data_IF_141260730806
#
_entry.id   IF_141260730806
#
_cell.length_a   1.000
_cell.length_b   1.000
_cell.length_c   1.000
_cell.angle_alpha   90.00
_cell.angle_beta   90.00
_cell.angle_gamma   90.00
#
_symmetry.space_group_name_H-M   'P 1'
#
loop_
_entity.id
_entity.type
_entity.pdbx_description
1 polymer ?
#
# COMPACT_ATOMS: atom_id res chain seq x y z
N UNK A 1 -11.87 3.63 28.32
CA UNK A 1 -11.85 2.33 29.02
C UNK A 1 -12.97 2.70 30.54
N UNK A 2 -14.12 2.23 29.73
CA UNK A 2 -15.31 1.81 30.92
C UNK A 2 -16.64 1.28 30.07
N UNK A 3 -16.55 -0.17 30.95
CA UNK A 3 -17.67 -1.02 30.67
C UNK A 3 -18.93 -0.71 31.04
N UNK A 4 -20.27 -0.63 30.52
CA UNK A 4 -21.44 -0.56 31.43
C UNK A 4 -22.48 -1.70 30.74
N UNK A 5 -22.72 -2.65 31.86
CA UNK A 5 -23.35 -3.42 31.38
C UNK A 5 -24.37 -3.83 32.26
N UNK A 6 -25.87 -3.86 32.45
CA UNK A 6 -26.85 -4.38 32.58
C UNK A 6 -27.63 -5.61 32.10
N UNK A 7 -28.01 -6.47 33.19
CA UNK A 7 -27.68 -8.03 33.36
C UNK A 7 -29.13 -8.53 32.18
N UNK A 8 -28.07 -10.23 31.95
CA UNK A 8 -29.09 -11.33 31.93
C UNK A 8 -28.64 -12.76 31.64
N UNK A 9 -28.49 -13.27 32.74
CA UNK A 9 -28.80 -14.86 32.63
C UNK A 9 -26.84 -15.53 32.69
N UNK A 10 -26.75 -16.23 33.85
CA UNK A 10 -25.81 -17.33 33.55
C UNK A 10 -25.60 -18.53 32.86
N UNK A 11 -24.41 -18.85 32.20
CA UNK A 11 -23.54 -19.60 33.02
C UNK A 11 -22.81 -20.09 31.51
N UNK A 12 -21.13 -20.18 31.45
CA UNK A 12 -20.34 -21.19 32.24
C UNK A 12 -18.78 -20.85 32.26
N UNK A 13 -18.34 -20.72 33.26
CA UNK A 13 -16.85 -20.85 33.62
C UNK A 13 -15.94 -21.59 33.05
N UNK A 14 -15.03 -20.94 32.08
CA UNK A 14 -14.07 -21.25 30.71
C UNK A 14 -12.73 -20.28 31.32
N UNK A 15 -12.05 -20.55 32.25
CA UNK A 15 -10.74 -19.79 32.88
C UNK A 15 -9.81 -19.54 31.41
N UNK A 16 -10.59 -18.43 30.34
CA UNK A 16 -9.55 -17.99 29.89
C UNK A 16 -8.13 -17.36 30.68
N UNK A 17 -6.86 -18.07 30.61
CA UNK A 17 -5.39 -17.39 30.89
C UNK A 17 -5.67 -16.30 29.53
N UNK A 18 -5.41 -15.12 30.64
CA UNK A 18 -5.08 -13.82 30.19
C UNK A 18 -4.32 -13.29 30.01
N UNK A 19 -3.26 -13.74 28.26
CA UNK A 19 -2.15 -13.63 28.00
C UNK A 19 -1.69 -11.92 27.93
N UNK A 20 -1.29 -11.06 29.24
CA UNK A 20 -0.64 -10.03 28.63
C UNK A 20 0.33 -9.92 27.99
N UNK A 21 0.24 -9.17 26.74
CA UNK A 21 0.96 -8.84 25.72
C UNK A 21 2.23 -8.34 25.67
N UNK A 22 3.31 -8.91 25.37
CA UNK A 22 4.44 -8.79 25.68
C UNK A 22 4.63 -7.02 25.06
N UNK A 23 5.52 -5.72 25.53
CA UNK A 23 5.84 -4.57 25.09
C UNK A 23 5.51 -4.52 23.63
N UNK A 24 4.48 -3.65 23.08
CA UNK A 24 4.18 -3.61 21.93
C UNK A 24 5.88 -2.66 20.73
N UNK A 25 6.19 -3.50 19.92
CA UNK A 25 7.05 -2.67 19.14
C UNK A 25 6.56 -1.76 18.50
N UNK A 26 7.62 -1.03 17.32
CA UNK A 26 6.68 -0.02 16.76
C UNK A 26 5.34 -0.11 15.50
N UNK A 27 5.28 -1.81 15.15
CA UNK A 27 4.33 -2.77 14.52
C UNK A 27 3.06 -3.15 15.33
N UNK A 28 2.22 -2.80 15.01
CA UNK A 28 0.95 -3.83 16.16
C UNK A 28 0.83 -5.05 15.90
N UNK A 29 0.47 -5.74 17.09
CA UNK A 29 0.93 -7.55 16.91
C UNK A 29 -0.02 -7.79 15.83
N UNK A 30 0.93 -8.98 15.13
CA UNK A 30 0.03 -9.61 14.08
C UNK A 30 -0.17 -10.40 14.85
N UNK A 31 -1.70 -11.45 14.29
CA UNK A 31 -2.29 -12.60 14.57
C UNK A 31 -2.86 -13.38 13.59
N UNK A 32 -2.49 -14.84 13.76
CA UNK A 32 -3.14 -15.58 13.02
C UNK A 32 -4.39 -16.42 13.08
N UNK A 33 -5.39 -16.27 12.50
CA UNK A 33 -6.82 -15.83 12.53
C UNK A 33 -7.37 -17.54 12.11
N UNK A 34 -8.76 -17.91 12.47
CA UNK A 34 -9.50 -18.38 11.65
C UNK A 34 -10.15 -17.61 10.54
N UNK A 35 -10.06 -18.27 9.28
CA UNK A 35 -10.64 -17.63 8.19
C UNK A 35 -11.96 -18.86 8.12
N UNK A 36 -12.85 -17.92 6.72
CA UNK A 36 -14.01 -18.96 6.57
C UNK A 36 -13.57 -20.43 6.07
N UNK A 37 -14.25 -21.78 5.95
CA UNK A 37 -13.36 -22.78 5.91
C UNK A 37 -12.69 -23.64 6.80
N UNK A 38 -12.15 -22.90 7.61
CA UNK A 38 -10.97 -23.26 8.93
C UNK A 38 -11.68 -24.80 9.74
N UNK A 39 -13.12 -24.57 10.40
CA UNK A 39 -13.88 -25.50 10.71
C UNK A 39 -13.73 -26.80 10.00
N UNK A 40 -13.81 -27.04 8.47
CA UNK A 40 -13.97 -27.57 7.90
C UNK A 40 -12.62 -28.83 7.69
N UNK A 41 -11.85 -28.02 7.67
CA UNK A 41 -10.46 -28.07 7.34
C UNK A 41 -10.07 -29.07 8.58
N UNK A 42 -10.05 -28.56 9.95
CA UNK A 42 -10.14 -29.06 11.28
C UNK A 42 -10.36 -30.29 11.30
N UNK A 43 -12.15 -30.54 10.72
CA UNK A 43 -12.58 -31.65 10.88
C UNK A 43 -12.15 -32.60 10.04
N UNK A 44 -11.44 -32.13 8.85
CA UNK A 44 -11.38 -33.22 7.64
C UNK A 44 -9.84 -34.02 8.44
N UNK A 45 -9.22 -33.09 8.88
CA UNK A 45 -7.42 -33.42 9.39
C UNK A 45 -8.08 -34.31 10.72
N UNK A 46 -9.00 -34.03 11.28
CA UNK A 46 -9.14 -34.97 12.67
C UNK A 46 -9.90 -36.41 12.23
N UNK A 47 -10.79 -36.07 11.26
CA UNK A 47 -11.14 -37.68 10.63
C UNK A 47 -10.11 -38.16 10.35
N UNK A 48 -8.63 -37.91 9.48
CA UNK A 48 -7.66 -38.51 9.28
C UNK A 48 -6.68 -38.96 10.23
N UNK A 49 -6.69 -38.42 11.30
CA UNK A 49 -5.84 -38.20 12.37
C UNK A 49 -6.60 -39.76 13.14
N UNK A 50 -7.60 -40.07 13.23
CA UNK A 50 -8.44 -40.63 13.84
C UNK A 50 -9.21 -41.54 13.21
N UNK A 51 -8.55 -42.33 12.79
CA UNK A 51 -9.69 -43.93 12.04
C UNK A 51 -10.68 -44.32 12.86
N UNK A 52 -12.11 -44.21 12.37
CA UNK A 52 -12.85 -45.13 13.10
C UNK A 52 -12.89 -46.56 13.79
N UNK A 53 -11.87 -47.15 13.34
CA UNK A 53 -11.23 -48.52 13.97
C UNK A 53 -10.17 -47.94 15.13
N UNK A 54 -10.33 -48.24 16.03
CA UNK A 54 -9.57 -48.52 17.09
C UNK A 54 -8.36 -49.83 16.80
N UNK A 55 -7.23 -49.60 17.13
CA UNK A 55 -6.03 -50.65 16.88
C UNK A 55 -6.63 -51.79 17.59
N UNK A 56 -6.01 -52.71 16.86
CA UNK A 56 -6.63 -54.05 17.57
C UNK A 56 -5.34 -54.23 18.46
N UNK A 57 -5.18 -55.27 19.85
CA UNK A 57 -4.66 -55.75 20.67
C UNK A 57 -3.42 -56.18 20.35
N UNK A 58 -3.71 -56.53 18.80
CA UNK A 58 -2.38 -56.54 18.32
C UNK A 58 -1.86 -55.63 18.08
N UNK A 59 -1.98 -54.94 17.33
CA UNK A 59 -1.47 -53.60 16.60
C UNK A 59 -1.27 -52.45 18.04
N UNK A 60 -1.41 -52.49 18.63
CA UNK A 60 -1.40 -51.51 20.05
C UNK A 60 0.02 -51.92 21.05
N UNK A 61 0.72 -53.04 20.35
CA UNK A 61 1.60 -53.99 21.61
C UNK A 61 3.14 -52.50 20.92
N UNK A 62 4.25 -52.38 21.90
CA UNK A 62 5.08 -51.04 22.05
C UNK A 62 6.10 -52.56 21.18
N UNK A 63 6.10 -51.44 20.16
CA UNK A 63 7.38 -52.18 19.08
C UNK A 63 8.60 -51.45 19.44
N UNK A 64 9.61 -51.66 19.02
CA UNK A 64 10.98 -51.60 19.59
C UNK A 64 11.25 -50.07 19.48
N UNK A 65 10.75 -49.80 17.55
CA UNK A 65 10.64 -48.57 16.92
C UNK A 65 9.49 -47.93 16.70
N UNK A 66 9.33 -47.09 18.09
CA UNK A 66 7.82 -46.39 18.16
C UNK A 66 8.47 -45.08 17.59
N UNK A 67 7.90 -44.54 16.59
CA UNK A 67 7.95 -43.25 15.93
C UNK A 67 6.90 -42.64 16.14
N UNK A 68 7.38 -41.52 16.64
CA UNK A 68 5.97 -40.20 16.69
C UNK A 68 5.82 -39.84 15.48
N UNK A 69 4.06 -40.10 15.40
CA UNK A 69 3.69 -39.64 14.13
C UNK A 69 3.07 -38.28 14.66
N UNK A 70 4.36 -37.05 14.18
CA UNK A 70 3.77 -36.13 14.30
C UNK A 70 2.50 -35.66 13.42
N UNK A 71 1.08 -35.46 13.46
CA UNK A 71 -0.10 -34.62 12.59
C UNK A 71 0.26 -33.48 11.77
N UNK A 72 0.55 -32.94 10.71
CA UNK A 72 1.16 -31.91 10.44
C UNK A 72 -0.25 -31.17 10.90
N UNK A 73 -0.06 -29.79 11.19
CA UNK A 73 -0.68 -28.10 11.95
C UNK A 73 -1.32 -27.98 10.54
N UNK A 74 -2.26 -27.84 9.75
CA UNK A 74 -2.44 -27.47 8.17
C UNK A 74 -2.57 -25.82 9.10
N UNK A 75 -1.95 -25.06 8.13
CA UNK A 75 -2.05 -23.54 8.02
C UNK A 75 -3.62 -23.41 7.09
N UNK A 76 -4.28 -24.32 6.57
CA UNK A 76 -4.94 -23.38 5.57
C UNK A 76 -6.26 -22.82 6.32
N UNK A 77 -7.22 -21.79 5.39
CA UNK A 77 -7.92 -21.05 6.14
C UNK A 77 -7.85 -20.21 7.10
N UNK A 78 -6.26 -19.96 6.95
CA UNK A 78 -6.16 -18.56 8.35
C UNK A 78 -5.99 -17.71 7.41
N UNK A 79 -6.25 -16.45 8.52
CA UNK A 79 -6.09 -15.40 7.72
C UNK A 79 -4.86 -14.01 8.99
N UNK A 80 -3.44 -13.52 8.27
CA UNK A 80 -3.17 -12.51 9.04
C UNK A 80 -4.40 -11.44 9.38
N UNK A 81 -4.46 -11.04 10.75
CA UNK A 81 -4.56 -9.91 11.04
C UNK A 81 -3.98 -9.51 11.86
N UNK A 82 -4.67 -7.85 11.93
CA UNK A 82 -3.51 -7.38 13.11
C UNK A 82 -4.37 -6.36 14.08
N UNK A 83 -4.12 -6.11 15.04
CA UNK A 83 -4.82 -5.20 16.34
C UNK A 83 -4.50 -3.48 15.53
N UNK A 84 -5.71 -2.78 15.32
CA UNK A 84 -5.42 -1.25 14.66
C UNK A 84 -5.73 -0.42 16.33
N UNK A 85 -5.08 0.71 16.64
CA UNK A 85 -5.24 1.41 17.70
C UNK A 85 -6.92 1.79 17.32
N UNK A 86 -7.84 2.11 18.56
CA UNK A 86 -8.70 2.32 18.85
C UNK A 86 -9.00 3.69 18.27
N UNK A 87 -7.89 4.67 18.15
CA UNK A 87 -8.07 5.95 17.28
C UNK A 87 -7.56 6.16 16.26
N UNK A 88 -7.74 5.03 15.34
CA UNK A 88 -7.27 4.85 13.90
C UNK A 88 -8.05 5.73 12.75
N UNK A 89 -8.94 5.43 13.49
CA UNK A 89 -10.24 6.28 12.86
C UNK A 89 -10.40 7.68 13.29
N UNK A 90 -9.78 8.16 14.19
CA UNK A 90 -10.06 9.20 14.79
C UNK A 90 -10.03 10.37 13.58
N UNK A 91 -11.10 11.54 13.01
CA UNK A 91 -10.80 12.23 12.47
C UNK A 91 -9.80 13.77 12.73
N UNK A 92 -9.22 13.64 13.79
CA UNK A 92 -8.51 14.48 14.63
C UNK A 92 -6.92 13.67 13.96
N UNK A 93 -6.92 13.02 13.25
CA UNK A 93 -5.47 12.20 12.63
C UNK A 93 -5.12 12.51 11.14
N UNK A 94 -6.05 13.50 10.68
CA UNK A 94 -5.77 13.82 8.95
C UNK A 94 -7.19 13.31 8.12
N UNK A 95 -6.76 13.80 7.10
CA UNK A 95 -7.54 13.48 6.32
C UNK A 95 -7.74 12.35 5.74
N UNK A 96 -8.88 11.90 5.40
CA UNK A 96 -8.27 9.98 4.42
C UNK A 96 -7.46 9.90 3.52
N UNK A 97 -6.95 8.80 3.32
CA UNK A 97 -5.68 8.93 2.87
C UNK A 97 -6.05 8.33 1.50
N UNK A 98 -5.19 8.91 0.51
CA UNK A 98 -5.81 8.86 -0.86
C UNK A 98 -5.93 7.50 -1.53
N UNK A 99 -5.03 6.50 -1.07
CA UNK A 99 -5.54 4.96 -1.04
C UNK A 99 -5.61 4.47 0.77
N UNK A 100 -5.63 3.56 0.77
CA UNK A 100 -6.85 3.02 1.76
C UNK A 100 -6.38 1.65 2.09
N UNK A 101 -6.16 0.63 1.06
CA UNK A 101 -5.64 -0.37 1.28
C UNK A 101 -4.74 -0.75 0.51
N UNK A 102 -3.54 -1.57 1.02
CA UNK A 102 -2.54 -2.09 0.41
C UNK A 102 -2.22 -3.81 0.47
N UNK A 103 -2.14 -4.07 -0.72
CA UNK A 103 -1.99 -5.70 -1.03
C UNK A 103 -0.75 -5.41 -1.53
N UNK A 104 -0.09 -7.07 -0.94
CA UNK A 104 2.25 -6.99 -1.21
C UNK A 104 1.68 -8.59 -1.88
N UNK A 105 2.85 -8.22 -2.63
CA UNK A 105 2.92 -9.08 -4.05
C UNK A 105 4.54 -9.24 -4.09
N UNK A 106 5.19 -9.95 -3.12
CA UNK A 106 6.71 -9.94 -3.13
C UNK A 106 6.66 -10.93 -4.85
N UNK A 107 8.04 -10.33 -5.33
CA UNK A 107 8.05 -10.27 -6.89
C UNK A 107 9.95 -10.66 -7.04
N UNK A 108 9.98 -11.74 -7.52
CA UNK A 108 11.69 -12.05 -8.09
C UNK A 108 11.33 -12.08 -9.57
N UNK A 109 12.21 -11.93 -10.25
CA UNK A 109 12.42 -11.93 -12.00
C UNK A 109 13.32 -13.13 -12.34
N UNK A 110 13.90 -13.73 -10.95
CA UNK A 110 15.23 -14.90 -11.08
C UNK A 110 16.41 -14.11 -11.59
N UNK A 111 16.31 -13.36 -11.31
CA UNK A 111 17.85 -12.52 -11.37
C UNK A 111 18.41 -12.59 -9.89
N UNK A 112 18.09 -12.39 -9.15
CA UNK A 112 17.99 -12.31 -7.36
C UNK A 112 17.95 -10.59 -7.26
N UNK A 113 18.10 -9.91 -8.01
CA UNK A 113 18.62 -8.20 -7.98
C UNK A 113 16.93 -7.25 -7.99
N UNK A 114 17.15 -6.72 -7.14
CA UNK A 114 16.05 -5.19 -7.59
C UNK A 114 15.70 -5.22 -8.96
N UNK A 115 14.76 -5.04 -9.07
CA UNK A 115 14.24 -4.47 -9.70
C UNK A 115 14.54 -2.83 -10.85
N UNK A 116 15.70 -2.71 -11.63
CA UNK A 116 16.01 -1.57 -12.09
C UNK A 116 14.99 -0.51 -11.99
N UNK A 117 14.85 0.90 -12.03
CA UNK A 117 14.05 1.75 -11.88
C UNK A 117 13.19 1.95 -13.15
N UNK A 118 13.96 1.73 -14.27
CA UNK A 118 13.90 2.40 -15.84
C UNK A 118 12.85 1.00 -16.08
N UNK A 119 13.04 -0.17 -15.37
CA UNK A 119 12.11 -1.26 -15.96
C UNK A 119 10.59 -1.11 -15.04
N UNK A 120 10.84 -0.47 -13.44
CA UNK A 120 9.74 -1.18 -12.88
C UNK A 120 8.26 -0.45 -13.22
N UNK A 121 8.11 0.78 -14.25
CA UNK A 121 6.81 1.00 -15.07
C UNK A 121 6.15 -0.30 -15.70
N UNK A 122 7.00 -0.59 -17.02
CA UNK A 122 6.29 -1.81 -17.08
C UNK A 122 6.09 -2.72 -16.43
N UNK A 123 6.69 -3.55 -15.49
CA UNK A 123 6.38 -4.51 -14.93
C UNK A 123 5.06 -3.76 -13.98
N UNK A 124 5.19 -2.92 -13.62
CA UNK A 124 3.77 -2.37 -12.84
C UNK A 124 1.94 -2.23 -14.13
N UNK A 125 3.08 -2.19 -15.31
CA UNK A 125 2.16 -2.13 -16.59
C UNK A 125 1.88 -3.45 -16.72
N UNK A 126 2.93 -3.99 -17.03
CA UNK A 126 2.04 -5.85 -17.05
C UNK A 126 1.59 -6.41 -16.33
N UNK A 127 1.70 -6.17 -14.87
CA UNK A 127 0.56 -6.52 -13.87
C UNK A 127 -0.58 -5.74 -13.69
N UNK A 128 -0.62 -4.41 -13.75
CA UNK A 128 -2.02 -4.13 -14.27
C UNK A 128 -2.80 -4.71 -15.42
N UNK A 129 -2.33 -5.06 -16.51
CA UNK A 129 -3.19 -5.95 -17.69
C UNK A 129 -3.30 -7.31 -17.05
N UNK A 130 -2.56 -7.79 -16.58
CA UNK A 130 -3.14 -9.15 -15.69
C UNK A 130 -4.01 -9.10 -14.75
N UNK A 131 -4.11 -8.14 -14.16
CA UNK A 131 -4.93 -7.51 -13.07
C UNK A 131 -6.08 -7.88 -14.31
N UNK A 132 -6.38 -6.75 -14.93
CA UNK A 132 -7.57 -6.50 -16.15
C UNK A 132 -7.99 -7.32 -16.35
N UNK A 133 -7.13 -8.47 -17.14
CA UNK A 133 -7.26 -9.72 -18.08
C UNK A 133 -8.27 -11.12 -17.31
N UNK A 134 -7.09 -11.02 -15.99
CA UNK A 134 -8.28 -12.18 -14.62
C UNK A 134 -9.39 -11.40 -14.48
N UNK A 135 -9.89 -10.09 -14.51
CA UNK A 135 -11.34 -9.77 -14.24
C UNK A 135 -11.98 -10.09 -15.42
N UNK A 136 -11.71 -9.87 -16.49
CA UNK A 136 -12.26 -10.22 -17.54
C UNK A 136 -13.22 -9.03 -18.32
N UNK A 137 -14.34 -9.48 -18.95
CA UNK A 137 -15.29 -8.53 -18.94
C UNK A 137 -16.03 -8.04 -17.34
N UNK A 138 -16.69 -6.40 -17.24
CA UNK A 138 -16.83 -5.96 -16.23
C UNK A 138 -16.07 -5.34 -15.20
N UNK A 139 -14.57 -5.25 -15.53
CA UNK A 139 -13.64 -4.67 -14.58
C UNK A 139 -14.05 -3.37 -14.70
N UNK A 140 -13.93 -3.39 -13.03
CA UNK A 140 -14.09 -2.13 -12.34
C UNK A 140 -13.80 -0.41 -12.73
N UNK A 141 -14.40 0.46 -12.92
CA UNK A 141 -13.56 1.93 -13.80
C UNK A 141 -12.46 2.42 -13.03
N UNK A 142 -12.36 1.80 -11.29
CA UNK A 142 -11.09 2.07 -10.49
C UNK A 142 -9.93 1.44 -10.72
N UNK A 143 -10.03 0.44 -11.39
CA UNK A 143 -9.03 -0.51 -12.33
C UNK A 143 -8.54 -0.12 -13.71
N UNK A 144 -9.67 0.12 -14.41
CA UNK A 144 -9.82 0.16 -15.80
C UNK A 144 -9.48 1.51 -16.06
N UNK A 145 -9.23 2.49 -15.65
CA UNK A 145 -9.59 4.35 -15.31
C UNK A 145 -10.85 4.60 -16.97
N UNK A 146 -11.68 3.84 -16.66
CA UNK A 146 -12.43 4.28 -17.73
C UNK A 146 -14.06 4.51 -17.27
N UNK A 147 -14.48 5.94 -16.91
CA UNK A 147 -15.48 6.16 -16.41
C UNK A 147 -16.76 6.40 -17.07
N UNK A 148 -17.86 6.00 -17.30
CA UNK A 148 -19.39 6.32 -17.38
C UNK A 148 -18.92 7.82 -18.09
N UNK A 149 -19.35 8.44 -19.05
CA UNK A 149 -19.46 10.21 -19.11
C UNK A 149 -20.33 10.49 -18.56
N UNK A 150 -20.03 11.73 -18.03
CA UNK A 150 -20.72 12.57 -16.77
C UNK A 150 -20.49 12.26 -15.55
N UNK A 151 -19.79 10.63 -15.22
CA UNK A 151 -19.22 10.28 -14.38
C UNK A 151 -18.22 11.56 -13.46
N UNK A 152 -18.64 11.69 -12.27
CA UNK A 152 -17.26 12.26 -11.39
C UNK A 152 -16.35 11.64 -11.36
N UNK A 153 -14.77 11.86 -12.25
CA UNK A 153 -13.65 11.04 -12.17
C UNK A 153 -12.90 11.21 -10.87
N UNK A 154 -12.93 10.06 -10.09
CA UNK A 154 -12.44 10.17 -8.74
C UNK A 154 -10.36 11.13 -8.70
N UNK A 155 -9.82 11.72 -7.78
CA UNK A 155 -8.55 11.72 -8.47
C UNK A 155 -7.60 10.85 -8.19
N UNK A 156 -8.00 9.69 -7.25
CA UNK A 156 -7.15 8.67 -7.21
C UNK A 156 -8.11 7.15 -7.67
N UNK A 157 -7.39 6.19 -7.93
CA UNK A 157 -7.54 4.95 -8.62
C UNK A 157 -6.87 3.99 -8.39
N UNK A 158 -6.61 2.47 -8.71
CA UNK A 158 -5.91 1.45 -8.53
C UNK A 158 -4.53 2.49 -9.04
N UNK A 159 -3.66 1.87 -7.81
CA UNK A 159 -2.25 2.31 -8.01
C UNK A 159 -1.37 0.55 -7.65
N UNK A 160 -0.20 1.21 -8.70
CA UNK A 160 0.54 -0.44 -8.55
C UNK A 160 2.16 -0.11 -9.00
N UNK A 161 2.88 -0.15 -7.73
CA UNK A 161 4.53 0.70 -7.72
C UNK A 161 4.94 -0.69 -7.11
N UNK A 162 6.14 -0.83 -7.39
CA UNK A 162 7.74 -1.48 -6.81
C UNK A 162 8.31 -0.74 -6.35
N UNK A 163 8.30 -1.55 -4.68
CA UNK A 163 8.75 -1.36 -3.56
C UNK A 163 9.88 -2.12 -3.32
N UNK A 164 11.38 -1.90 -3.46
CA UNK A 164 12.80 -2.45 -3.15
C UNK A 164 13.01 -3.12 -1.93
N UNK A 165 13.47 -4.26 -1.48
CA UNK A 165 13.47 -4.82 -0.39
C UNK A 165 14.18 -3.89 0.56
N UNK A 166 14.82 -3.18 0.55
CA UNK A 166 15.41 -1.83 1.66
C UNK A 166 14.28 -1.06 2.38
N UNK A 167 13.24 -1.02 1.46
CA UNK A 167 12.38 -0.32 1.59
C UNK A 167 11.04 -0.89 2.37
N UNK A 168 10.98 -2.23 1.43
CA UNK A 168 10.04 -3.02 2.56
C UNK A 168 10.28 -3.75 3.96
N UNK A 169 11.73 -3.73 4.06
CA UNK A 169 11.89 -3.93 5.59
C UNK A 169 12.17 -3.01 6.33
N UNK A 170 11.86 -1.46 5.84
CA UNK A 170 11.64 -0.34 6.69
C UNK A 170 10.15 -0.14 7.23
N UNK A 171 8.72 -1.06 6.21
CA UNK A 171 7.33 -0.90 6.27
C UNK A 171 6.83 -1.87 7.03
N UNK A 172 5.44 -1.41 7.27
CA UNK A 172 4.87 -2.24 7.91
C UNK A 172 4.67 -4.01 7.50
N UNK A 173 5.22 -4.04 5.95
CA UNK A 173 5.30 -5.69 5.01
C UNK A 173 6.61 -5.97 5.87
N UNK A 174 7.31 -5.39 6.95
CA UNK A 174 8.18 -6.20 7.24
C UNK A 174 8.24 -7.09 7.41
N UNK A 175 9.24 -8.59 7.26
CA UNK A 175 9.27 -9.84 7.53
C UNK A 175 10.14 -10.76 6.18
N UNK A 176 10.61 -11.68 7.00
CA UNK A 176 11.78 -12.56 5.99
C UNK A 176 11.76 -12.09 4.70
N UNK A 177 12.89 -11.15 4.26
CA UNK A 177 12.97 -11.17 3.06
C UNK A 177 13.34 -12.03 2.19
N UNK A 178 12.45 -12.63 1.13
CA UNK A 178 12.42 -13.90 0.24
C UNK A 178 12.53 -13.11 -0.49
N UNK A 179 12.32 -12.21 -1.48
CA UNK A 179 12.71 -11.52 -2.59
C UNK A 179 13.05 -10.02 -3.08
N UNK A 180 13.62 -9.70 -4.06
CA UNK A 180 14.59 -8.51 -4.09
C UNK A 180 13.71 -7.49 -3.98
N UNK A 181 12.00 -7.86 -4.23
CA UNK A 181 11.28 -6.55 -3.48
C UNK A 181 9.82 -6.75 -3.56
N UNK A 182 8.77 -6.00 -3.79
CA UNK A 182 7.51 -6.32 -3.85
C UNK A 182 6.56 -5.48 -4.83
N UNK A 183 5.28 -5.93 -5.38
CA UNK A 183 4.54 -4.60 -5.84
C UNK A 183 3.64 -4.86 -4.59
N UNK A 184 3.60 -3.83 -4.70
CA UNK A 184 2.00 -2.72 -4.13
C UNK A 184 0.88 -2.28 -4.53
N UNK A 185 -0.40 -2.99 -4.79
CA UNK A 185 -1.59 -2.71 -5.27
C UNK A 185 -2.48 -1.98 -4.60
N UNK A 186 -2.31 -1.32 -4.10
CA UNK A 186 -3.18 0.09 -3.94
C UNK A 186 -4.41 0.58 -3.92
N UNK A 187 -5.30 0.15 -3.12
CA UNK A 187 -7.01 0.73 -3.28
C UNK A 187 -6.81 2.05 -2.88
N UNK A 188 -7.71 2.83 -3.81
CA UNK A 188 -8.24 4.10 -3.34
C UNK A 188 -9.55 3.92 -2.47
N UNK A 189 -9.48 5.10 -1.33
CA UNK A 189 -10.44 5.01 -0.53
C UNK A 189 -11.95 5.06 -0.84
N UNK A 190 -12.08 5.72 -1.83
CA UNK A 190 -13.95 5.20 -2.49
C UNK A 190 -13.59 4.32 -3.05
N UNK A 191 -13.00 3.16 -2.77
CA UNK A 191 -13.08 1.86 -3.49
C UNK A 191 -14.46 1.08 -2.68
N UNK A 192 -15.13 0.56 -3.45
CA UNK A 192 -16.66 -0.05 -2.96
C UNK A 192 -15.99 -1.60 -2.65
N UNK A 193 -16.61 -2.50 -1.92
CA UNK A 193 -16.75 -3.64 -1.42
C UNK A 193 -16.38 -4.48 -2.44
N UNK A 194 -17.58 -4.28 -3.66
CA UNK A 194 -17.77 -5.41 -4.75
C UNK A 194 -16.57 -5.28 -5.20
N UNK A 195 -15.89 -3.92 -5.61
CA UNK A 195 -14.95 -3.48 -6.25
C UNK A 195 -13.85 -4.50 -6.03
N UNK A 196 -13.67 -4.19 -4.37
CA UNK A 196 -12.61 -4.94 -3.28
C UNK A 196 -12.38 -6.39 -3.93
N UNK A 197 -13.88 -6.94 -3.56
CA UNK A 197 -14.28 -8.36 -4.01
C UNK A 197 -13.31 -9.02 -5.45
N UNK A 198 -13.64 -8.17 -6.31
CA UNK A 198 -13.16 -8.65 -7.55
C UNK A 198 -11.90 -8.42 -7.95
N UNK A 199 -11.13 -7.46 -7.31
CA UNK A 199 -9.98 -7.17 -7.46
C UNK A 199 -9.14 -8.11 -5.91
N UNK A 200 -9.60 -8.70 -5.37
CA UNK A 200 -9.30 -9.45 -4.53
C UNK A 200 -9.33 -10.99 -5.20
N UNK A 201 -10.25 -11.46 -5.63
CA UNK A 201 -10.46 -12.63 -6.73
C UNK A 201 -9.44 -12.77 -7.98
N UNK A 202 -9.62 -11.53 -8.81
CA UNK A 202 -8.73 -11.53 -9.32
C UNK A 202 -7.02 -11.80 -9.08
N UNK A 203 -6.27 -11.21 -7.77
CA UNK A 203 -5.13 -11.67 -7.50
C UNK A 203 -4.40 -12.80 -7.08
N UNK A 204 -6.32 -13.59 -6.52
CA UNK A 204 -5.90 -14.25 -5.96
C UNK A 204 -5.24 -16.14 -6.68
N UNK A 205 -4.69 -16.69 -6.43
CA UNK A 205 -3.62 -17.34 -7.35
C UNK A 205 -2.56 -17.35 -8.22
N UNK A 206 -2.52 -15.21 -8.11
CA UNK A 206 -1.63 -15.04 -9.57
C UNK A 206 0.03 -15.71 -8.48
N UNK A 207 0.66 -16.44 -9.13
CA UNK A 207 1.68 -16.65 -8.88
C UNK A 207 2.94 -17.19 -9.99
N UNK A 208 2.77 -15.66 -10.81
CA UNK A 208 3.84 -15.18 -11.61
C UNK A 208 3.17 -14.31 -12.59
N UNK A 209 4.09 -13.31 -13.07
CA UNK A 209 3.76 -12.38 -14.39
C UNK A 209 4.81 -12.44 -15.00
N UNK A 210 4.31 -12.52 -16.44
CA UNK A 210 4.76 -12.45 -17.47
C UNK A 210 5.21 -10.68 -18.12
N UNK A 211 6.38 -10.06 -18.40
CA UNK A 211 6.60 -8.50 -19.33
C UNK A 211 7.46 -9.11 -20.17
N UNK A 212 7.60 -7.88 -20.50
CA UNK A 212 8.90 -8.02 -22.12
C UNK A 212 10.51 -8.75 -21.43
N UNK A 213 10.86 -8.23 -20.37
CA UNK A 213 11.68 -8.96 -19.49
C UNK A 213 12.03 -9.87 -18.83
N UNK A 214 11.29 -10.66 -19.30
CA UNK A 214 11.34 -12.07 -18.58
C UNK A 214 9.64 -12.49 -17.95
N UNK A 215 9.90 -13.17 -16.86
CA UNK A 215 9.08 -14.24 -15.55
C UNK A 215 9.25 -13.78 -14.65
N UNK A 216 8.55 -13.00 -13.72
CA UNK A 216 8.65 -13.00 -12.13
C UNK A 216 7.77 -14.03 -11.64
N UNK A 217 8.27 -14.43 -10.85
CA UNK A 217 7.60 -15.78 -9.63
C UNK A 217 6.75 -14.27 -8.70
N UNK A 218 5.71 -14.35 -8.21
CA UNK A 218 4.92 -13.97 -7.04
C UNK A 218 4.14 -14.89 -6.19
N UNK A 219 4.83 -14.07 -4.54
CA UNK A 219 4.20 -14.46 -3.04
C UNK A 219 3.45 -13.05 -2.83
N UNK A 220 2.31 -13.69 -2.79
CA UNK A 220 1.25 -12.73 -1.75
C UNK A 220 1.44 -12.76 -0.49
N UNK A 221 1.46 -12.08 0.33
CA UNK A 221 1.67 -12.02 1.71
C UNK A 221 0.77 -12.28 2.68
N UNK A 222 -0.64 -12.20 1.76
CA UNK A 222 -2.29 -12.62 2.44
C UNK A 222 -2.67 -11.48 3.96
N UNK A 223 -1.68 -10.49 3.99
CA UNK A 223 -2.47 -9.47 4.46
C UNK A 223 -2.30 -8.69 3.98
N UNK A 224 -3.86 -7.30 3.87
CA UNK A 224 -3.67 -6.40 3.71
C UNK A 224 -3.81 -5.08 4.46
N UNK A 225 -2.89 -4.28 3.52
CA UNK A 225 -1.85 -3.15 5.17
C UNK A 225 -2.89 -2.23 4.98
N UNK A 226 -3.53 -1.46 5.79
CA UNK A 226 -3.44 0.13 5.66
C UNK A 226 -3.06 1.17 5.48
N UNK A 227 -3.11 2.18 4.35
CA UNK A 227 -1.93 2.33 3.73
C UNK A 227 -1.66 3.79 4.92
N UNK A 228 -2.54 4.37 6.03
CA UNK A 228 -2.79 5.50 6.70
C UNK A 228 -1.11 4.81 7.91
N UNK A 229 -1.12 3.90 8.02
CA UNK A 229 0.15 3.05 8.66
C UNK A 229 1.23 2.25 8.34
N UNK A 230 1.73 2.25 7.46
CA UNK A 230 2.33 1.64 6.33
C UNK A 230 3.99 1.69 6.67
N UNK A 231 4.12 2.84 6.74
CA UNK A 231 5.51 3.33 7.20
C UNK A 231 5.30 3.77 8.96
N UNK A 232 6.49 3.48 9.67
CA UNK A 232 7.04 3.57 11.12
C UNK A 232 7.28 5.42 10.87
N UNK A 233 6.44 5.91 12.20
CA UNK A 233 6.93 7.30 12.52
C UNK A 233 8.43 7.51 12.27
N UNK A 234 8.55 9.02 12.26
CA UNK A 234 10.02 9.38 12.23
C UNK A 234 10.63 8.91 13.61
N UNK A 235 12.36 8.72 14.10
CA UNK A 235 12.33 8.72 15.23
C UNK A 235 12.64 10.02 16.39
N UNK A 236 12.66 9.86 17.51
CA UNK A 236 13.44 11.38 18.08
C UNK A 236 14.14 12.27 17.87
N UNK A 237 13.92 13.60 17.30
CA UNK A 237 15.01 14.11 16.42
C UNK A 237 14.84 14.63 15.56
N UNK A 238 14.04 14.06 14.50
CA UNK A 238 13.97 13.42 12.98
C UNK A 238 12.71 14.24 12.97
N UNK A 239 12.63 15.05 11.61
CA UNK A 239 11.76 14.93 10.77
C UNK A 239 11.95 14.44 9.45
N UNK A 240 10.34 14.17 8.74
CA UNK A 240 9.94 13.27 7.68
C UNK A 240 10.06 14.11 6.79
N UNK A 241 10.77 14.05 5.59
CA UNK A 241 10.71 14.30 3.97
C UNK A 241 10.22 13.11 3.13
N UNK A 242 9.56 13.47 2.37
CA UNK A 242 9.26 12.37 1.09
C UNK A 242 10.40 12.78 0.06
N UNK A 243 10.31 11.24 -0.44
CA UNK A 243 11.73 11.33 -1.82
C UNK A 243 10.37 10.58 -2.86
N UNK A 244 10.26 10.84 -4.16
CA UNK A 244 9.67 10.06 -5.52
C UNK A 244 10.31 8.60 -5.64
N UNK A 245 9.56 7.67 -5.52
CA UNK A 245 10.58 6.67 -6.14
C UNK A 245 10.25 5.18 -7.02
N UNK A 246 11.11 5.48 -8.17
CA UNK A 246 12.35 5.98 -8.33
C UNK A 246 11.77 7.78 -8.92
N UNK A 247 11.32 8.10 -9.44
CA UNK A 247 11.08 9.32 -9.72
C UNK A 247 9.39 9.56 -10.02
N UNK A 248 9.19 11.21 -10.02
CA UNK A 248 7.30 11.22 -10.61
C UNK A 248 7.77 11.84 -11.38
N UNK A 249 6.73 11.86 -12.16
CA UNK A 249 6.68 13.09 -13.72
C UNK A 249 5.45 14.02 -13.19
N UNK A 250 5.72 15.41 -13.59
CA UNK A 250 4.67 16.22 -13.52
C UNK A 250 3.63 16.28 -14.56
N UNK A 251 2.50 16.34 -13.81
CA UNK A 251 0.94 16.04 -14.70
C UNK A 251 0.55 17.27 -15.49
N UNK A 252 1.64 18.31 -15.61
CA UNK A 252 1.01 19.53 -16.55
C UNK A 252 2.20 19.79 -17.16
N UNK A 253 2.37 21.27 -18.35
CA UNK A 253 2.98 21.88 -18.89
C UNK A 253 3.57 22.73 -18.09
N UNK A 254 4.59 23.40 -18.18
CA UNK A 254 4.93 24.66 -17.61
C UNK A 254 3.61 26.17 -18.18
N UNK A 255 3.36 26.35 -16.83
CA UNK A 255 2.67 27.52 -17.06
C UNK A 255 2.99 28.74 -17.40
N UNK A 256 2.65 29.76 -18.05
CA UNK A 256 2.86 31.34 -18.28
C UNK A 256 3.14 32.14 -17.03
N UNK A 257 3.69 33.07 -16.75
CA UNK A 257 3.83 33.73 -15.52
C UNK A 257 5.10 33.38 -14.67
N UNK A 258 5.34 33.45 -13.64
CA UNK A 258 5.73 33.19 -12.38
C UNK A 258 6.05 31.70 -12.01
N UNK A 259 5.42 30.56 -12.86
CA UNK A 259 5.62 29.37 -12.07
C UNK A 259 6.81 28.80 -12.60
N UNK A 260 7.38 28.69 -11.26
CA UNK A 260 8.61 27.44 -11.42
C UNK A 260 8.28 25.74 -11.38
N UNK A 261 9.18 25.46 -11.18
CA UNK A 261 9.55 23.47 -10.89
C UNK A 261 8.82 23.13 -10.09
N UNK A 262 8.84 23.99 -8.96
CA UNK A 262 8.43 23.64 -7.96
C UNK A 262 7.20 23.69 -7.81
N UNK A 263 6.14 24.36 -8.29
CA UNK A 263 4.59 24.96 -8.56
C UNK A 263 4.24 23.47 -9.06
N UNK A 264 4.86 22.87 -10.00
CA UNK A 264 4.55 21.57 -11.15
C UNK A 264 4.76 20.38 -9.57
N UNK A 265 5.70 20.37 -8.89
CA UNK A 265 5.97 19.24 -7.93
C UNK A 265 4.56 19.78 -7.09
N UNK A 266 4.50 20.38 -6.35
CA UNK A 266 3.29 21.34 -5.56
C UNK A 266 1.80 21.11 -6.20
N UNK A 267 1.61 21.16 -7.49
CA UNK A 267 0.80 20.38 -8.02
C UNK A 267 0.32 19.26 -8.28
N UNK A 268 1.78 18.47 -8.31
CA UNK A 268 1.08 16.97 -7.90
C UNK A 268 1.03 16.32 -6.74
N UNK A 269 1.16 17.00 -5.54
CA UNK A 269 0.11 16.74 -4.51
C UNK A 269 -0.94 17.32 -4.59
N UNK A 270 -1.16 18.58 -5.41
CA UNK A 270 -2.27 18.66 -5.16
C UNK A 270 -3.55 18.03 -6.18
N UNK A 271 -3.13 17.44 -7.14
CA UNK A 271 -3.70 16.06 -7.90
C UNK A 271 -4.58 15.06 -6.68
N UNK A 272 -3.56 14.48 -6.07
CA UNK A 272 -3.18 13.72 -4.92
C UNK A 272 -4.54 13.96 -4.45
N UNK A 273 -4.80 15.07 -3.67
CA UNK A 273 -5.58 15.33 -2.49
C UNK A 273 -6.86 16.53 -3.17
N UNK A 274 -6.72 16.21 -4.32
CA UNK A 274 -7.85 17.35 -5.16
C UNK A 274 -9.51 16.73 -4.65
N UNK A 275 -9.74 15.77 -4.34
CA UNK A 275 -11.19 15.57 -4.25
C UNK A 275 -11.44 16.40 -2.41
N UNK A 276 -10.48 16.09 -1.65
CA UNK A 276 -10.55 16.27 -0.49
C UNK A 276 -10.56 17.84 -0.17
N UNK A 277 -8.86 18.50 -0.59
CA UNK A 277 -9.59 19.92 -1.00
C UNK A 277 -10.36 20.36 -1.45
N UNK A 278 -10.85 19.98 -2.23
CA UNK A 278 -12.12 20.64 -2.77
C UNK A 278 -13.40 20.00 -2.13
N UNK A 279 -13.29 19.03 -0.68
CA UNK A 279 -14.41 19.25 -0.11
C UNK A 279 -14.24 19.90 0.82
N UNK A 280 -13.28 20.56 1.37
CA UNK A 280 -13.18 20.82 2.46
C UNK A 280 -13.40 22.74 2.20
N UNK A 281 -12.67 23.16 1.04
CA UNK A 281 -12.25 25.16 0.50
C UNK A 281 -12.92 24.82 -0.75
N UNK A 282 -14.33 24.47 -1.02
CA UNK A 282 -14.92 24.36 -2.31
C UNK A 282 -13.84 24.10 -3.72
N UNK A 283 -15.19 23.68 -4.73
CA UNK A 283 -14.21 22.87 -6.06
C UNK A 283 -13.31 24.33 -6.37
N UNK A 284 -11.96 23.70 -7.13
CA UNK A 284 -11.43 24.11 -7.96
C UNK A 284 -11.69 24.96 -9.57
N UNK A 285 -11.67 25.94 -10.26
CA UNK A 285 -11.62 25.82 -11.44
C UNK A 285 -10.68 25.30 -11.87
N UNK A 286 -11.56 25.29 -14.02
CA UNK A 286 -10.60 24.41 -14.44
C UNK A 286 -9.66 25.15 -14.96
N UNK A 287 -8.26 24.44 -15.60
CA UNK A 287 -7.45 25.18 -16.05
C UNK A 287 -6.03 25.56 -15.41
N UNK A 288 -5.36 26.85 -15.85
CA UNK A 288 -4.09 27.60 -15.32
C UNK A 288 -4.72 28.10 -13.99
N UNK A 289 -5.97 29.07 -13.62
CA UNK A 289 -6.54 29.45 -12.55
C UNK A 289 -6.54 28.24 -11.55
N UNK A 290 -7.07 27.10 -11.71
CA UNK A 290 -7.35 26.10 -10.74
C UNK A 290 -5.82 25.49 -10.02
N UNK A 291 -4.71 25.28 -11.43
CA UNK A 291 -3.67 25.35 -10.81
C UNK A 291 -2.43 25.63 -9.76
N UNK A 292 -2.75 27.41 -10.02
CA UNK A 292 -2.52 27.66 -9.02
C UNK A 292 -3.16 28.00 -8.18
N UNK A 293 -4.59 27.88 -7.76
CA UNK A 293 -5.16 27.86 -6.41
C UNK A 293 -4.77 26.53 -5.83
N UNK A 294 -5.09 25.29 -6.61
CA UNK A 294 -4.84 24.08 -5.89
C UNK A 294 -3.27 23.84 -5.35
N UNK A 295 -1.83 24.89 -5.93
CA UNK A 295 -0.54 25.05 -5.24
C UNK A 295 -0.92 25.57 -4.30
N UNK A 296 -1.80 26.92 -4.37
CA UNK A 296 -1.74 28.13 -3.05
C UNK A 296 -2.63 26.90 -1.70
N UNK A 297 -3.30 26.14 -1.97
CA UNK A 297 -4.02 25.59 -0.80
C UNK A 297 -2.99 24.21 -0.28
N UNK A 298 -2.00 23.77 -1.33
CA UNK A 298 -1.25 22.93 -0.94
C UNK A 298 -0.36 23.46 -0.14
N UNK A 299 0.40 24.40 -0.27
CA UNK A 299 1.20 25.61 0.73
C UNK A 299 0.74 26.32 1.73
N UNK A 300 -0.87 25.83 1.97
CA UNK A 300 -1.03 26.65 3.06
C UNK A 300 -1.24 25.88 3.86
N UNK A 301 -1.33 24.29 3.71
CA UNK A 301 -1.66 22.95 4.20
C UNK A 301 0.07 22.61 4.85
N UNK A 302 0.99 23.35 4.93
CA UNK A 302 2.41 23.58 5.04
C UNK A 302 3.10 22.26 4.15
N UNK A 303 2.72 22.16 2.89
CA UNK A 303 3.73 21.53 1.52
C UNK A 303 4.49 22.18 1.49
N UNK A 304 5.79 21.82 0.84
CA UNK A 304 6.82 22.71 0.14
C UNK A 304 7.66 21.58 -0.38
N UNK A 305 8.64 22.16 -0.98
CA UNK A 305 10.08 21.15 -1.36
C UNK A 305 11.39 22.15 -1.25
N UNK A 306 11.84 21.36 -0.44
CA UNK A 306 13.46 21.29 0.12
C UNK A 306 14.62 21.39 -1.25
N UNK A 307 14.58 20.57 -2.16
CA UNK A 307 15.33 20.10 -2.96
C UNK A 307 14.35 19.05 -4.36
N UNK A 308 15.03 19.65 -5.53
CA UNK A 308 14.37 18.48 -6.40
C UNK A 308 15.35 18.62 -7.99
N UNK A 309 15.72 17.61 -8.31
CA UNK A 309 16.51 16.89 -9.64
C UNK A 309 15.54 16.71 -10.48
N UNK A 310 15.77 17.49 -11.94
CA UNK A 310 15.13 16.63 -13.40
C UNK A 310 15.86 15.10 -13.82
N UNK A 311 15.20 14.26 -14.28
CA UNK A 311 15.86 13.65 -15.08
C UNK A 311 15.76 13.60 -16.54
N UNK A 312 17.37 13.68 -17.40
CA UNK A 312 17.11 14.11 -18.76
C UNK A 312 17.71 13.01 -19.45
N UNK A 313 17.56 11.27 -19.32
CA UNK A 313 18.21 10.32 -19.21
C UNK A 313 16.68 9.48 -19.79
N UNK A 314 16.28 9.29 -20.88
CA UNK A 314 15.84 7.92 -21.02
C UNK A 314 14.35 8.67 -20.08
N UNK A 315 13.69 9.50 -20.20
CA UNK A 315 12.27 10.17 -19.44
C UNK A 315 10.73 9.18 -20.26
N UNK A 316 10.65 8.68 -20.99
CA UNK A 316 10.05 7.50 -21.85
C UNK A 316 9.72 6.43 -20.82
N UNK A 317 10.72 5.78 -20.49
CA UNK A 317 10.80 4.81 -19.19
C UNK A 317 10.36 5.04 -18.05
N UNK A 318 10.02 6.41 -17.40
CA UNK A 318 8.90 6.54 -16.47
C UNK A 318 7.76 7.22 -16.74
N UNK A 319 6.80 7.41 -17.94
CA UNK A 319 5.83 7.33 -18.33
C UNK A 319 5.09 6.60 -18.85
N UNK A 320 3.77 5.90 -18.92
CA UNK A 320 3.07 5.46 -19.50
C UNK A 320 2.23 5.44 -20.44
N UNK A 321 1.97 6.62 -20.43
CA UNK A 321 1.20 7.64 -21.33
C UNK A 321 1.11 9.26 -21.01
N UNK A 322 1.64 9.99 -21.98
CA UNK A 322 1.78 11.35 -21.76
C UNK A 322 0.94 11.73 -22.64
N UNK A 323 0.33 13.17 -22.32
CA UNK A 323 -0.97 13.89 -23.61
C UNK A 323 0.14 14.06 -24.52
N UNK A 324 -0.66 14.48 -25.52
CA UNK A 324 -0.17 15.05 -26.82
C UNK A 324 0.50 16.31 -26.81
N UNK A 325 1.52 16.27 -26.93
CA UNK A 325 2.50 17.64 -26.62
C UNK A 325 3.25 17.97 -25.33
N UNK A 326 2.94 16.77 -24.53
CA UNK A 326 3.84 16.90 -23.38
C UNK A 326 5.08 15.84 -23.08
N UNK A 327 6.50 16.68 -22.87
CA UNK A 327 7.36 15.80 -23.03
C UNK A 327 7.16 15.16 -20.97
N UNK A 328 7.70 13.95 -21.27
CA UNK A 328 8.29 13.99 -19.79
C UNK A 328 8.89 14.24 -19.42
N UNK A 329 8.74 15.04 -17.53
CA UNK A 329 10.01 15.37 -17.32
C UNK A 329 9.94 15.01 -15.89
N UNK A 330 10.47 13.64 -15.69
CA UNK A 330 11.00 12.85 -14.19
C UNK A 330 11.61 13.52 -13.24
N UNK A 331 11.72 13.39 -12.20
CA UNK A 331 12.15 14.22 -11.05
C UNK A 331 12.19 13.21 -10.02
N UNK A 332 13.40 13.49 -9.20
CA UNK A 332 13.80 13.33 -7.65
C UNK A 332 13.34 14.37 -6.69
N UNK A 333 12.65 14.18 -5.76
CA UNK A 333 12.68 15.22 -4.86
C UNK A 333 12.93 15.53 -3.64
N UNK A 334 13.11 15.76 -2.33
CA UNK A 334 13.14 16.06 -1.19
C UNK A 334 11.90 17.03 -0.80
N UNK A 335 10.56 16.40 -0.26
CA UNK A 335 9.45 17.54 0.07
C UNK A 335 8.73 16.96 1.35
N UNK A 336 8.07 17.99 1.84
CA UNK A 336 7.59 17.64 3.25
C UNK A 336 5.71 18.00 2.25
N UNK A 337 5.13 17.21 2.96
CA UNK A 337 3.33 17.01 2.82
C UNK A 337 2.78 17.97 3.30
N UNK A 338 2.68 18.46 4.41
CA UNK A 338 2.71 19.28 5.32
C UNK A 338 1.56 18.38 6.14
N UNK A 339 0.17 18.77 6.32
CA UNK A 339 -1.21 18.14 6.36
C UNK A 339 -1.59 17.49 5.93
N UNK A 340 -1.19 17.14 4.57
CA UNK A 340 -2.08 16.36 3.57
C UNK A 340 -1.52 14.93 4.01
N UNK A 341 -0.44 14.34 4.36
CA UNK A 341 -0.29 12.87 4.42
C UNK A 341 0.65 12.84 6.00
N UNK A 342 -0.01 12.19 7.00
CA UNK A 342 0.82 11.72 7.89
C UNK A 342 1.94 10.98 7.27
N UNK A 343 3.06 11.16 8.51
CA UNK A 343 4.03 10.79 8.19
C UNK A 343 4.14 9.29 8.31
N UNK A 344 3.19 8.35 8.97
CA UNK A 344 3.29 6.89 8.49
C UNK A 344 2.37 6.84 7.51
N UNK A 345 2.09 7.48 6.73
CA UNK A 345 1.13 6.91 5.17
C UNK A 345 1.48 6.50 3.94
N UNK A 346 1.48 5.81 3.26
CA UNK A 346 1.69 5.70 2.01
C UNK A 346 1.30 6.37 0.98
N UNK A 347 1.89 7.10 -0.08
CA UNK A 347 1.44 7.84 -1.12
C UNK A 347 1.77 7.50 -2.32
N UNK A 348 1.63 8.56 -2.87
CA UNK A 348 2.03 8.40 -4.60
C UNK A 348 1.35 9.57 -5.20
N UNK A 349 2.70 10.39 -6.00
CA UNK A 349 2.36 11.66 -6.61
C UNK A 349 2.80 11.43 -8.41
N UNK A 350 2.20 12.76 -8.73
CA UNK A 350 2.67 13.02 -10.15
C UNK A 350 1.65 11.87 -11.15
N UNK A 351 1.96 12.59 -12.59
CA UNK A 351 1.44 11.37 -13.18
C UNK A 351 1.52 9.79 -13.17
N UNK A 352 3.01 9.56 -12.81
CA UNK A 352 3.32 8.16 -12.31
C UNK A 352 2.53 7.33 -11.57
N UNK A 353 1.70 7.82 -10.41
CA UNK A 353 0.98 8.09 -9.44
C UNK A 353 0.28 6.54 -8.95
N UNK A 354 -0.18 6.29 -10.23
CA UNK A 354 -0.72 5.37 -10.41
C UNK A 354 -0.33 3.98 -10.92
N UNK A 355 0.85 4.21 -11.66
CA UNK A 355 1.68 3.21 -12.01
C UNK A 355 3.04 3.03 -12.16
N UNK A 356 3.99 2.99 -11.11
CA UNK A 356 5.27 2.77 -11.29
C UNK A 356 5.89 3.36 -11.13
N UNK A 357 5.96 4.46 -10.44
CA UNK A 357 6.75 5.80 -10.03
C UNK A 357 6.21 6.84 -9.11
N UNK A 358 6.23 7.89 -8.41
CA UNK A 358 6.02 8.57 -7.73
C UNK A 358 5.75 8.63 -6.55
N UNK A 359 6.07 6.79 -5.93
CA UNK A 359 5.37 6.14 -4.61
C UNK A 359 6.56 6.99 -3.84
N UNK A 360 6.17 8.21 -2.71
CA UNK A 360 7.19 8.54 -1.36
C UNK A 360 7.29 7.55 -0.70
N UNK A 361 8.88 7.57 -0.67
CA UNK A 361 9.47 6.84 0.30
C UNK A 361 9.94 7.60 1.67
N UNK A 362 10.24 7.24 2.48
CA UNK A 362 10.17 8.53 3.88
C UNK A 362 12.47 8.63 3.98
N UNK A 363 12.01 9.50 3.72
CA UNK A 363 13.36 10.38 4.29
C UNK A 363 13.68 11.23 5.61
N UNK A 364 13.99 10.85 6.37
CA UNK A 364 14.22 11.08 8.19
C UNK A 364 15.17 12.07 8.07
N UNK A 365 15.38 13.08 8.59
CA UNK A 365 16.18 13.91 8.15
C UNK A 365 16.51 14.87 9.95
N UNK A 366 17.78 14.98 10.11
CA UNK A 366 17.50 16.32 11.66
C UNK A 366 16.42 17.21 11.60
N UNK A 367 15.93 17.55 12.42
CA UNK A 367 14.42 18.27 12.49
C UNK A 367 14.80 19.57 12.37
N UNK A 368 16.40 20.37 12.85
CA UNK A 368 16.37 21.79 13.06
C UNK A 368 17.18 21.72 11.36
N UNK A 369 17.63 20.75 10.23
CA UNK A 369 18.51 20.71 9.13
C UNK A 369 16.80 21.34 8.24
N UNK A 370 15.70 20.36 8.66
CA UNK A 370 14.16 20.86 7.72
C UNK A 370 13.72 22.22 8.10
N UNK A 371 13.96 22.53 9.60
CA UNK A 371 13.39 23.66 9.77
C UNK A 371 14.33 24.81 8.63
N UNK A 372 15.09 25.01 8.70
CA UNK A 372 16.42 25.64 8.07
C UNK A 372 16.02 25.50 6.50
N UNK A 373 15.91 24.73 5.89
CA UNK A 373 15.83 24.28 4.42
C UNK A 373 14.52 24.51 3.95
N UNK A 374 13.10 24.48 4.79
CA UNK A 374 12.17 25.10 4.57
C UNK A 374 11.29 26.17 4.83
N UNK A 375 12.21 27.05 5.89
CA UNK A 375 11.58 27.88 6.44
C UNK A 375 12.90 29.66 6.05
N UNK A 376 14.08 28.64 5.50
CA UNK A 376 14.55 30.16 5.05
C UNK A 376 13.80 30.76 3.70
N UNK A 377 13.92 31.99 3.53
CA UNK A 377 13.95 33.45 2.93
C UNK A 377 14.00 32.93 1.30
N UNK A 378 13.18 32.80 0.31
CA UNK A 378 13.49 32.03 -1.06
C UNK A 378 13.61 33.08 -1.91
#
# INVERSE_FOLDING_TARGET
MVIRSRPGSRASSGTSRAVRPASAGPWPLRLRVAAAGRTRILQDLHIRAHPERPPTPGDDRPKAEEMIINAPTSEECTRMVRYAPVNADDPANGQDPPWRDVLILKADDGTGEVIAPERRLGWCVALHRALVSRIGDGAPAVVTGRYPEGAAVPANRLAIHYLPAPDLARSAAAGPVSAPGAFLVMLPSGVTDDETAVILGALAGMRHLRSRWGRARLQPVGEILDARCFWPGPGPGAARLWSPAPVAVPEVTRQRGSWGFEDAILLSLGFVWRDALSASEGPVPKGAQGYRELVARVRQRGAGVMWYRRHVRHPSAYAHRMPPGMVAQPYTALLSTGELCPDTGLTAIGQSRHLGGGLLVPADLPAELVREGLGGPR
#
